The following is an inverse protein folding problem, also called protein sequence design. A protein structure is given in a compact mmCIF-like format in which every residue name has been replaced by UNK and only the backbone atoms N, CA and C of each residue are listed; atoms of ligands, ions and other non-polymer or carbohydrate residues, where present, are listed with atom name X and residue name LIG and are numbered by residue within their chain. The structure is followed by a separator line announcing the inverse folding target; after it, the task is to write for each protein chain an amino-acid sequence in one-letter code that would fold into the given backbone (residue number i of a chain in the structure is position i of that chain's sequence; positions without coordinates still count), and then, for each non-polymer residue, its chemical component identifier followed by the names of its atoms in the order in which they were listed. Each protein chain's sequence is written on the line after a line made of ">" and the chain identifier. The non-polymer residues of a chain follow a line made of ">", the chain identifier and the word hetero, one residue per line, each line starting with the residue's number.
data_IF_598995700695
#
_entry.id   IF_598995700695
#
_cell.length_a   1.000
_cell.length_b   1.000
_cell.length_c   1.000
_cell.angle_alpha   90.00
_cell.angle_beta   90.00
_cell.angle_gamma   90.00
#
_symmetry.space_group_name_H-M   'P 1'
#
loop_
_entity.id
_entity.type
_entity.pdbx_description
1 polymer ?
#
# COMPACT_ATOMS: atom_id res chain seq x y z
N UNK A 1 4.96 -12.24 -24.46
CA UNK A 1 5.31 -11.49 -23.12
C UNK A 1 7.10 -11.43 -22.72
N UNK A 2 7.96 -10.90 -22.84
CA UNK A 2 9.22 -11.03 -22.53
C UNK A 2 9.46 -10.40 -21.24
N UNK A 3 10.76 -11.20 -20.92
CA UNK A 3 11.40 -10.98 -19.60
C UNK A 3 11.22 -9.41 -18.43
N UNK A 4 11.52 -8.33 -19.64
CA UNK A 4 11.32 -6.80 -18.98
C UNK A 4 9.71 -6.70 -18.79
N UNK A 5 8.65 -7.29 -19.30
CA UNK A 5 7.57 -7.16 -19.37
C UNK A 5 7.14 -7.95 -18.05
N UNK A 6 7.44 -9.19 -17.45
CA UNK A 6 7.41 -10.09 -16.58
C UNK A 6 7.72 -9.36 -15.43
N UNK A 7 9.17 -8.89 -15.24
CA UNK A 7 9.74 -7.87 -14.07
C UNK A 7 8.97 -6.50 -13.69
N UNK A 8 8.43 -6.34 -14.71
CA UNK A 8 7.10 -4.65 -14.20
C UNK A 8 6.25 -5.38 -13.98
N UNK A 9 5.51 -6.32 -14.35
CA UNK A 9 4.08 -7.15 -13.75
C UNK A 9 4.40 -7.79 -12.32
N UNK A 10 5.37 -8.03 -12.00
CA UNK A 10 5.70 -8.42 -11.05
C UNK A 10 6.06 -6.95 -9.77
N UNK A 11 6.50 -6.36 -9.95
CA UNK A 11 6.37 -4.62 -9.27
C UNK A 11 5.32 -3.94 -9.42
N UNK A 12 4.39 -4.38 -10.15
CA UNK A 12 2.73 -3.79 -10.43
C UNK A 12 1.88 -5.21 -9.47
N UNK A 13 1.87 -5.80 -9.47
CA UNK A 13 1.48 -6.96 -8.67
C UNK A 13 2.28 -6.71 -6.74
N UNK A 14 3.10 -6.37 -6.39
CA UNK A 14 4.01 -5.85 -5.17
C UNK A 14 3.14 -5.11 -5.00
N UNK A 15 2.88 -3.59 -5.60
CA UNK A 15 2.50 -2.72 -5.10
C UNK A 15 0.90 -2.47 -4.54
N UNK A 16 0.35 -3.55 -5.62
CA UNK A 16 -1.38 -4.06 -5.32
C UNK A 16 -1.28 -4.37 -3.92
N UNK A 17 -0.72 -5.57 -3.61
CA UNK A 17 -0.71 -6.15 -2.43
C UNK A 17 -0.17 -5.57 -1.25
N UNK A 18 0.47 -4.42 -1.28
CA UNK A 18 1.07 -3.64 -0.34
C UNK A 18 -0.37 -2.54 0.00
N UNK A 19 -0.82 -1.79 -0.83
CA UNK A 19 -2.12 -1.40 -1.01
C UNK A 19 -3.07 -1.92 -0.09
N UNK A 20 -3.40 -3.33 -0.50
CA UNK A 20 -4.20 -4.31 0.12
C UNK A 20 -3.98 -4.55 1.48
N UNK A 21 -2.44 -4.69 2.04
CA UNK A 21 -1.86 -4.65 3.35
C UNK A 21 -2.70 -3.39 4.14
N UNK A 22 -2.23 -2.23 3.60
CA UNK A 22 -2.52 -1.16 4.01
C UNK A 22 -3.87 -1.18 4.73
N UNK A 23 -4.76 -0.90 3.57
CA UNK A 23 -6.07 -1.10 3.60
C UNK A 23 -6.65 -1.98 4.44
N UNK A 24 -6.14 -2.78 4.41
CA UNK A 24 -7.13 -4.14 6.08
C UNK A 24 -6.72 -3.64 6.78
N UNK A 25 -5.76 -2.54 7.37
CA UNK A 25 -5.15 -1.92 9.01
C UNK A 25 -6.56 -0.99 9.27
N UNK A 26 -7.18 -0.59 8.28
CA UNK A 26 -8.07 0.29 8.78
C UNK A 26 -9.76 -0.23 9.61
N UNK A 27 -10.01 0.11 10.73
CA UNK A 27 -11.32 -0.54 11.76
C UNK A 27 -12.46 0.13 10.86
N UNK A 28 -12.73 1.21 10.13
CA UNK A 28 -13.93 1.67 9.82
C UNK A 28 -13.80 1.15 8.47
N UNK A 29 -15.08 0.22 8.31
CA UNK A 29 -15.22 -0.47 7.36
C UNK A 29 -15.85 -0.11 6.10
N UNK A 30 -16.19 1.18 5.93
CA UNK A 30 -16.56 1.74 4.96
C UNK A 30 -15.60 2.71 4.58
N UNK A 31 -14.38 3.17 5.23
CA UNK A 31 -13.81 3.65 4.58
C UNK A 31 -12.52 2.44 4.12
N UNK A 32 -12.66 1.70 4.44
CA UNK A 32 -12.17 0.10 4.20
C UNK A 32 -12.37 0.08 2.67
N UNK A 33 -13.94 -0.40 2.91
CA UNK A 33 -14.54 -0.77 1.29
C UNK A 33 -14.36 0.23 0.22
N UNK A 34 -14.17 1.62 0.89
CA UNK A 34 -13.87 2.55 -0.48
C UNK A 34 -12.80 2.62 -0.95
N UNK A 35 -11.49 2.40 -0.09
CA UNK A 35 -10.24 2.86 -0.41
C UNK A 35 -10.29 1.18 -1.24
N UNK A 36 -10.46 0.59 -1.19
CA UNK A 36 -10.29 -1.06 -1.71
C UNK A 36 -11.01 -0.91 -3.05
N UNK A 37 -12.36 -0.36 -2.94
CA UNK A 37 -12.85 -0.40 -4.84
C UNK A 37 -12.27 0.76 -5.20
N UNK A 38 -11.27 1.76 -4.73
CA UNK A 38 -11.27 3.10 -5.52
C UNK A 38 -9.55 2.32 -6.06
N UNK A 39 -8.96 1.54 -5.33
CA UNK A 39 -7.26 0.79 -5.50
C UNK A 39 -8.16 -0.30 -6.68
N UNK A 40 -9.10 -1.18 -6.46
CA UNK A 40 -9.47 -1.93 -7.83
C UNK A 40 -9.70 -1.66 -8.84
N UNK A 41 -10.26 -0.58 -8.62
CA UNK A 41 -10.90 0.34 -10.00
C UNK A 41 -9.55 0.79 -10.69
N UNK A 42 -8.79 1.34 -9.69
CA UNK A 42 -7.33 2.35 -10.91
C UNK A 42 -6.61 1.26 -11.24
N UNK A 43 -6.27 -0.04 -10.53
CA UNK A 43 -5.36 -1.39 -11.22
C UNK A 43 -5.98 -1.76 -12.48
N UNK A 44 -7.68 -1.85 -12.14
CA UNK A 44 -7.86 -2.54 -13.36
C UNK A 44 -8.02 -1.78 -15.04
N UNK A 45 -7.93 0.19 -14.46
CA UNK A 45 -8.34 0.96 -15.25
C UNK A 45 -6.88 0.29 -16.52
N UNK A 46 -5.74 0.40 -15.98
CA UNK A 46 -4.61 -0.31 -16.51
C UNK A 46 -4.23 -1.47 -16.78
N UNK A 47 -4.91 -2.41 -16.68
CA UNK A 47 -4.13 -3.40 -16.33
C UNK A 47 -4.05 -4.39 -17.89
N UNK A 48 -4.19 -3.87 -18.81
CA UNK A 48 -3.84 -3.60 -20.37
C UNK A 48 -2.78 -2.98 -20.86
N UNK A 49 -2.82 -2.20 -19.93
CA UNK A 49 -1.48 -0.48 -20.62
C UNK A 49 0.02 -1.74 -21.20
N UNK A 50 0.49 -1.43 -22.21
CA UNK A 50 1.51 -2.01 -23.07
C UNK A 50 2.35 -0.69 -22.93
N UNK A 51 2.56 0.36 -23.18
CA UNK A 51 3.28 1.59 -22.82
C UNK A 51 4.30 1.60 -21.33
N UNK A 52 5.62 0.84 -21.68
CA UNK A 52 6.21 0.59 -20.68
C UNK A 52 6.36 1.93 -20.07
N UNK A 53 6.53 2.95 -20.71
CA UNK A 53 7.16 4.41 -19.52
C UNK A 53 5.59 4.51 -18.84
N UNK A 54 4.56 4.65 -19.65
CA UNK A 54 3.14 4.75 -18.91
C UNK A 54 3.39 4.14 -17.78
N UNK A 55 3.37 2.45 -17.89
CA UNK A 55 3.27 1.37 -16.18
C UNK A 55 4.67 1.82 -15.33
N UNK A 56 5.89 2.33 -15.67
CA UNK A 56 6.57 3.12 -14.94
C UNK A 56 6.51 4.59 -14.24
N UNK A 57 4.94 5.43 -15.08
CA UNK A 57 4.88 6.46 -14.19
C UNK A 57 3.95 6.16 -13.06
N UNK A 58 2.79 5.28 -13.58
CA UNK A 58 1.71 4.75 -12.56
C UNK A 58 2.33 3.49 -11.47
N UNK A 59 3.43 2.98 -11.57
CA UNK A 59 3.88 2.61 -10.50
C UNK A 59 4.38 3.58 -9.79
N UNK A 60 5.42 4.60 -10.29
CA UNK A 60 5.66 5.81 -9.12
C UNK A 60 5.16 6.62 -8.52
N UNK A 61 3.75 7.20 -9.28
CA UNK A 61 2.67 7.76 -8.86
C UNK A 61 1.93 6.39 -7.70
N UNK A 62 2.01 5.46 -7.57
CA UNK A 62 1.16 4.46 -7.06
C UNK A 62 1.48 4.10 -6.07
N UNK A 63 3.39 4.26 -5.79
CA UNK A 63 4.11 4.66 -4.64
C UNK A 63 3.95 5.40 -3.75
N UNK A 64 3.77 6.61 -4.79
CA UNK A 64 3.66 7.96 -3.76
C UNK A 64 1.83 7.69 -2.92
N UNK A 65 1.09 7.34 -3.61
CA UNK A 65 0.11 7.28 -3.05
C UNK A 65 -0.17 6.15 -2.14
N UNK A 66 -0.06 5.30 -2.15
CA UNK A 66 0.64 4.31 -0.84
C UNK A 66 1.20 4.66 0.22
N UNK A 67 2.05 5.45 0.19
CA UNK A 67 2.83 6.36 1.05
C UNK A 67 2.31 7.01 2.03
N UNK A 68 1.46 7.79 1.18
CA UNK A 68 0.55 8.82 1.90
C UNK A 68 -0.34 7.68 2.37
N UNK A 69 -0.97 6.86 1.98
CA UNK A 69 -1.85 6.27 2.84
C UNK A 69 -1.17 5.63 4.55
N UNK A 70 -0.41 5.03 4.08
CA UNK A 70 0.41 4.47 5.36
C UNK A 70 0.67 5.94 6.24
N UNK A 71 0.76 7.08 5.48
CA UNK A 71 1.31 7.74 6.17
C UNK A 71 0.09 8.66 7.29
N UNK A 72 -0.91 8.40 7.08
CA UNK A 72 -2.16 8.73 7.41
C UNK A 72 -2.87 8.20 7.85
N UNK A 73 -2.89 6.57 8.03
CA UNK A 73 -2.73 5.36 9.06
C UNK A 73 -1.78 5.54 10.21
N UNK A 74 -0.71 5.70 9.75
CA UNK A 74 0.10 6.22 11.20
C UNK A 74 -0.56 7.63 11.78
N UNK A 75 -0.58 8.35 11.69
CA UNK A 75 -1.41 10.09 11.98
C UNK A 75 -2.77 9.61 12.95
N UNK A 76 -3.24 8.47 12.33
CA UNK A 76 -4.47 8.04 12.69
C UNK A 76 -4.58 7.36 13.85
N UNK A 77 -3.25 6.85 14.42
CA UNK A 77 -2.81 5.99 15.65
C UNK A 77 -3.14 4.65 15.49
N UNK A 78 -4.04 4.06 14.08
CA UNK A 78 -4.37 2.95 13.51
C UNK A 78 -3.05 2.06 13.51
N UNK A 79 -1.91 2.45 13.41
CA UNK A 79 -0.37 1.66 13.17
C UNK A 79 0.03 1.15 14.19
N UNK A 80 -0.89 0.67 15.53
CA UNK A 80 0.16 0.36 16.28
C UNK A 80 0.27 -0.97 16.65
N UNK A 81 0.17 -2.14 15.48
CA UNK A 81 0.40 -3.50 15.73
C UNK A 81 0.96 -4.03 14.59
N UNK A 82 2.65 -4.46 14.65
CA UNK A 82 2.94 -5.61 13.58
C UNK A 82 4.36 -4.88 12.87
N UNK A 83 5.07 -4.06 14.04
CA UNK A 83 6.36 -4.14 13.06
C UNK A 83 7.12 -5.25 14.32
N UNK A 84 7.65 -6.36 13.38
CA UNK A 84 8.44 -7.15 14.68
C UNK A 84 8.53 -7.26 15.53
N UNK A 85 8.59 -7.86 16.84
CA UNK A 85 8.64 -8.04 17.92
C UNK A 85 10.31 -7.45 18.57
N UNK A 86 10.31 -6.18 19.27
CA UNK A 86 11.04 -5.98 20.25
C UNK A 86 10.53 -4.86 21.42
N UNK A 87 10.17 -5.60 21.91
CA UNK A 87 9.47 -4.74 23.18
C UNK A 87 10.73 -3.74 23.74
N UNK A 88 10.34 -2.55 23.49
CA UNK A 88 11.40 -1.83 23.78
C UNK A 88 10.43 -1.41 25.30
N UNK A 89 11.43 -2.03 26.51
CA UNK A 89 10.50 -1.67 27.90
C UNK A 89 10.65 -0.28 28.13
N UNK A 90 9.25 -0.20 28.28
CA UNK A 90 8.97 1.25 29.13
C UNK A 90 9.48 1.37 30.05
N UNK A 91 10.62 1.94 31.00
CA UNK A 91 11.34 2.19 32.12
C UNK A 91 9.94 2.98 32.92
N UNK A 92 9.55 2.72 34.22
CA UNK A 92 8.76 3.03 34.99
C UNK A 92 9.97 4.41 35.63
N UNK A 93 8.97 5.83 35.26
CA UNK A 93 9.65 7.05 35.69
C UNK A 93 8.98 6.95 37.53
N UNK A 94 9.86 5.98 38.50
CA UNK A 94 9.42 6.36 40.02
C UNK A 94 9.18 7.84 39.87
N UNK A 95 8.61 7.97 41.46
CA UNK A 95 7.40 9.46 41.48
C UNK A 95 8.52 10.48 41.58
#
# INVERSE_FOLDING_TARGET
>A
MNLRQFMVRGRVLKLYREFLRSIKEIPDQSSKQELFDWVHKDFRKFMHETDEFKIRSLIVNGERSLKELQQNLELSGVSSLNKKGKAVKKQPVEK
#
